data_IF_194851980657
#
_entry.id   IF_194851980657
#
_cell.length_a   1.000
_cell.length_b   1.000
_cell.length_c   1.000
_cell.angle_alpha   90.00
_cell.angle_beta   90.00
_cell.angle_gamma   90.00
#
_symmetry.space_group_name_H-M   'P 1'
#
loop_
_entity.id
_entity.type
_entity.pdbx_description
1 polymer ?
#
# COMPACT_ATOMS: atom_id res chain seq x y z
N UNK A 1 -11.05 -6.10 13.44
CA UNK A 1 -10.59 -5.83 11.76
C UNK A 1 -10.14 -3.97 12.60
N UNK A 2 -9.32 -3.53 12.38
CA UNK A 2 -8.96 -2.05 12.43
C UNK A 2 -9.99 -1.20 11.75
N UNK A 3 -10.80 -0.28 12.01
CA UNK A 3 -11.82 0.62 11.60
C UNK A 3 -11.01 2.18 10.92
N UNK A 4 -9.43 1.67 10.81
CA UNK A 4 -8.90 2.73 10.60
C UNK A 4 -7.59 2.33 9.16
N UNK A 5 -7.55 3.25 8.07
CA UNK A 5 -6.54 2.84 7.66
C UNK A 5 -4.84 2.81 8.14
N UNK A 6 -4.05 2.15 7.85
CA UNK A 6 -2.91 2.14 8.23
C UNK A 6 -1.99 2.99 8.73
N UNK A 7 -1.83 3.85 7.40
CA UNK A 7 -0.74 4.95 7.66
C UNK A 7 -1.47 6.15 8.17
N UNK A 8 -2.34 6.61 7.71
CA UNK A 8 -2.91 8.10 8.07
C UNK A 8 -4.25 7.92 8.67
N UNK A 9 -4.60 6.81 9.58
CA UNK A 9 -5.76 6.90 10.60
C UNK A 9 -7.02 7.19 9.88
N UNK A 10 -7.01 7.09 8.65
CA UNK A 10 -8.11 7.81 8.21
C UNK A 10 -9.38 6.61 8.45
N UNK A 11 -10.53 7.08 9.02
CA UNK A 11 -11.84 6.12 9.20
C UNK A 11 -12.25 5.29 8.57
N UNK A 12 -12.64 4.18 8.01
CA UNK A 12 -13.19 3.10 7.31
C UNK A 12 -14.40 3.18 7.55
N UNK A 13 -15.39 3.01 6.62
CA UNK A 13 -16.92 2.68 6.50
C UNK A 13 -17.01 1.38 7.27
N UNK A 14 -17.95 0.91 7.95
CA UNK A 14 -18.36 0.00 8.65
C UNK A 14 -19.22 -0.69 7.34
N UNK A 15 -19.09 -2.02 7.47
CA UNK A 15 -20.36 -3.23 6.74
C UNK A 15 -21.92 -2.19 6.66
N UNK A 16 -22.31 -2.26 6.19
CA UNK A 16 -23.58 -1.45 5.47
C UNK A 16 -24.63 -2.13 4.31
N UNK A 17 -25.74 -1.85 3.98
CA UNK A 17 -26.62 -2.03 2.86
C UNK A 17 -25.78 -1.79 1.84
N UNK A 18 -26.29 -2.45 0.95
CA UNK A 18 -25.47 -2.51 -0.71
C UNK A 18 -23.83 -2.46 -0.68
N UNK A 19 -23.22 -3.12 0.04
CA UNK A 19 -21.95 -3.02 -0.38
C UNK A 19 -21.15 -1.76 -0.60
N UNK A 20 -21.47 -0.58 -0.09
CA UNK A 20 -20.75 0.70 -1.41
C UNK A 20 -19.63 0.78 0.03
N UNK A 21 -19.34 0.53 0.87
CA UNK A 21 -18.10 0.36 1.83
C UNK A 21 -16.77 -0.05 1.49
N UNK A 22 -17.17 -1.55 0.44
CA UNK A 22 -16.16 -2.23 -0.38
C UNK A 22 -15.67 -1.13 -1.87
N UNK A 23 -16.10 -0.37 -2.51
CA UNK A 23 -15.43 0.76 -3.59
C UNK A 23 -15.30 1.61 -2.98
N UNK A 24 -15.26 2.25 -1.47
CA UNK A 24 -15.57 3.63 -0.52
C UNK A 24 -14.31 3.25 -0.11
N UNK A 25 -13.87 2.35 0.56
CA UNK A 25 -12.86 1.93 1.68
C UNK A 25 -11.72 1.31 0.75
N UNK A 26 -11.83 0.69 -0.43
CA UNK A 26 -10.69 0.88 -1.48
C UNK A 26 -10.11 2.05 -2.08
N UNK A 27 -10.88 3.23 -2.62
CA UNK A 27 -10.40 4.29 -3.00
C UNK A 27 -9.41 5.22 -1.62
N UNK A 28 -10.28 5.09 -0.52
CA UNK A 28 -9.87 5.45 0.58
C UNK A 28 -8.28 4.84 1.17
N UNK A 29 -8.38 3.87 0.56
CA UNK A 29 -6.39 2.60 0.97
C UNK A 29 -5.96 3.01 -0.14
N UNK A 30 -6.36 2.99 -1.68
CA UNK A 30 -5.27 3.38 -2.45
C UNK A 30 -4.54 5.05 -1.67
N UNK A 31 -5.56 6.20 -1.85
CA UNK A 31 -5.17 7.60 -0.99
C UNK A 31 -4.39 7.30 0.09
N UNK A 32 -4.72 6.82 0.97
CA UNK A 32 -3.83 6.39 2.33
C UNK A 32 -2.32 6.06 1.91
N UNK A 33 -2.37 5.41 0.97
CA UNK A 33 -1.05 5.07 -0.14
C UNK A 33 -0.29 6.22 -0.48
N UNK A 34 -0.92 7.16 -1.23
CA UNK A 34 -0.82 8.25 -2.31
C UNK A 34 -0.11 9.43 -2.00
N UNK A 35 -1.35 9.96 -0.70
CA UNK A 35 -1.08 11.19 0.44
C UNK A 35 0.05 11.18 0.84
N UNK A 36 1.27 12.01 1.19
CA UNK A 36 2.39 12.30 1.48
C UNK A 36 3.17 11.30 1.39
N UNK A 37 3.54 10.42 0.23
CA UNK A 37 4.23 9.43 -0.30
C UNK A 37 5.26 9.88 0.13
N UNK A 38 6.01 9.02 1.03
CA UNK A 38 7.48 8.96 1.62
C UNK A 38 8.26 7.33 1.39
N UNK A 39 8.83 7.37 0.05
CA UNK A 39 9.72 6.53 -0.25
C UNK A 39 11.19 6.19 -0.09
N UNK A 40 11.08 4.74 1.11
CA UNK A 40 12.25 4.27 1.67
C UNK A 40 13.57 4.13 0.93
N UNK A 41 13.16 3.30 -0.60
CA UNK A 41 14.27 3.35 -0.95
C UNK A 41 14.04 2.58 -2.85
N UNK A 42 14.29 3.13 -3.54
CA UNK A 42 14.22 3.15 -4.85
C UNK A 42 14.90 1.96 -5.76
N UNK A 43 15.71 1.69 -5.05
CA UNK A 43 17.24 0.56 -5.84
C UNK A 43 17.06 -1.07 -5.45
N UNK A 44 16.20 -1.33 -4.60
CA UNK A 44 15.92 -2.67 -4.27
C UNK A 44 15.31 -3.38 -4.98
N UNK A 45 15.80 -4.13 -5.56
CA UNK A 45 15.25 -5.29 -6.53
C UNK A 45 14.55 -6.76 -6.09
N UNK A 46 14.25 -6.59 -4.65
CA UNK A 46 13.90 -7.61 -4.06
C UNK A 46 12.94 -6.71 -2.60
N UNK A 47 11.81 -7.35 -2.01
CA UNK A 47 11.65 -7.31 -0.45
C UNK A 47 12.33 -7.21 0.25
N UNK A 48 12.27 -6.57 1.06
CA UNK A 48 13.25 -6.65 2.53
C UNK A 48 12.40 -7.80 3.74
N UNK A 49 13.64 -8.74 4.21
CA UNK A 49 13.24 -9.30 5.17
C UNK A 49 12.49 -9.22 5.93
N UNK A 50 12.08 -8.01 6.26
CA UNK A 50 10.95 -7.41 7.58
C UNK A 50 10.74 -6.37 6.86
N UNK A 51 9.48 -6.11 5.98
CA UNK A 51 8.58 -5.14 5.61
C UNK A 51 7.72 -4.65 6.65
N UNK A 52 7.86 -3.25 7.16
CA UNK A 52 7.80 -2.20 8.19
C UNK A 52 6.32 -1.59 7.69
N UNK A 53 5.35 -2.31 8.42
CA UNK A 53 3.95 -1.58 8.31
C UNK A 53 3.93 0.17 7.29
N UNK A 54 3.44 0.16 6.54
CA UNK A 54 3.59 1.82 6.11
C UNK A 54 5.30 2.02 5.92
N UNK A 55 5.76 0.75 5.15
CA UNK A 55 7.18 1.05 4.01
C UNK A 55 6.85 1.17 2.72
N UNK A 56 6.93 2.06 2.23
CA UNK A 56 7.31 2.05 0.32
C UNK A 56 8.31 2.59 0.22
N UNK A 57 8.07 1.33 -1.39
CA UNK A 57 9.70 1.00 -2.03
C UNK A 57 8.95 0.92 -3.50
N UNK A 58 9.81 1.80 -4.18
CA UNK A 58 9.81 2.10 -5.67
C UNK A 58 10.25 0.68 -5.63
N UNK A 59 9.87 -0.12 -6.27
CA UNK A 59 10.20 -1.36 -7.29
C UNK A 59 11.46 -1.31 -8.73
N UNK A 60 12.90 -1.74 -8.35
CA UNK A 60 13.44 -1.38 -9.42
C UNK A 60 13.41 -2.33 -10.16
N UNK A 61 14.55 -1.87 -11.51
CA UNK A 61 14.36 -2.71 -12.33
C UNK A 61 14.59 -4.10 -12.11
N UNK A 62 14.62 -5.41 -12.96
CA UNK A 62 15.18 -6.34 -12.76
C UNK A 62 14.74 -6.99 -11.06
N UNK A 63 13.65 -6.41 -10.80
CA UNK A 63 12.60 -7.13 -9.72
C UNK A 63 12.46 -8.98 -9.91
N UNK A 64 13.06 -9.39 -8.38
CA UNK A 64 13.04 -10.51 -8.02
C UNK A 64 12.15 -10.46 -7.01
N UNK A 65 12.00 -12.40 -6.71
CA UNK A 65 10.52 -12.81 -5.76
C UNK A 65 9.13 -12.21 -5.66
N UNK A 66 8.68 -11.52 -4.71
CA UNK A 66 7.69 -11.14 -4.98
C UNK A 66 7.45 -10.18 -5.43
N UNK A 67 8.59 -9.19 -5.80
CA UNK A 67 8.12 -8.36 -6.67
C UNK A 67 8.37 -7.93 -8.16
N UNK A 68 8.90 -9.43 -8.61
CA UNK A 68 9.28 -9.84 -9.80
C UNK A 68 7.93 -9.36 -11.01
N UNK A 69 8.22 -8.55 -12.16
CA UNK A 69 6.88 -7.90 -12.99
C UNK A 69 6.34 -6.66 -12.72
N UNK A 70 6.95 -6.67 -11.46
CA UNK A 70 6.10 -4.93 -10.70
C UNK A 70 7.35 -3.42 -10.74
N UNK A 71 8.55 -3.88 -11.72
CA UNK A 71 8.97 -3.29 -12.20
C UNK A 71 8.46 -1.43 -12.02
N UNK A 72 8.78 -0.44 -11.50
CA UNK A 72 8.07 1.16 -11.78
C UNK A 72 7.02 0.77 -11.11
N UNK A 73 6.58 0.22 -9.86
CA UNK A 73 5.32 0.35 -9.19
C UNK A 73 5.97 0.44 -7.69
N UNK A 74 4.66 1.20 -6.70
CA UNK A 74 5.05 1.00 -5.47
C UNK A 74 4.68 0.02 -4.61
N UNK A 75 5.68 -0.61 -3.93
CA UNK A 75 5.11 -1.83 -3.19
C UNK A 75 5.17 -1.21 -1.68
N UNK A 76 4.33 -1.83 -0.92
CA UNK A 76 3.49 -1.56 0.69
C UNK A 76 3.56 -2.97 1.29
#
# INVERSE_FOLDING_TARGET
>A
MSDLSPILSLPLLQASQAQKHITHNEALMRLDLLVQLTVADRTLTAPPPGPVQGQRHIVAAAATGAWAGQSGKIAL
#
